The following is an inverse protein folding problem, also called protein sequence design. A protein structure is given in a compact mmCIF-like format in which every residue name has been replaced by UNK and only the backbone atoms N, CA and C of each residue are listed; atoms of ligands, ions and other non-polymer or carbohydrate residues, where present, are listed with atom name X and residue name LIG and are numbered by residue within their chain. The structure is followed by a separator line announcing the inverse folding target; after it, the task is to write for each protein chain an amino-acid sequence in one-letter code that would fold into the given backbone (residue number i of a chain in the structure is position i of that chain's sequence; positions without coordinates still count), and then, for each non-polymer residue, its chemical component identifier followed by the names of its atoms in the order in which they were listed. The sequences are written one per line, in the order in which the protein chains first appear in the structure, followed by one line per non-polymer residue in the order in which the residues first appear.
data_IF_291694590985
#
_entry.id   IF_291694590985
#
_cell.length_a   1.000
_cell.length_b   1.000
_cell.length_c   1.000
_cell.angle_alpha   90.00
_cell.angle_beta   90.00
_cell.angle_gamma   90.00
#
_symmetry.space_group_name_H-M   'P 1'
#
loop_
_entity.id
_entity.type
_entity.pdbx_description
1 polymer ?
#
# COMPACT_ATOMS: atom_id res chain seq x y z
N UNK A 1 -18.12 -25.58 57.97
CA UNK A 1 -17.61 -25.97 56.12
C UNK A 1 -17.55 -24.65 55.68
N UNK A 2 -15.90 -24.11 55.43
CA UNK A 2 -16.39 -22.74 54.47
C UNK A 2 -15.88 -23.29 53.32
N UNK A 3 -16.64 -23.42 52.33
CA UNK A 3 -16.49 -22.99 50.59
C UNK A 3 -15.71 -22.17 50.52
N UNK A 4 -14.66 -22.18 50.08
CA UNK A 4 -13.39 -21.65 48.95
C UNK A 4 -14.18 -21.48 47.68
N UNK A 5 -14.42 -20.11 47.10
CA UNK A 5 -14.63 -20.13 45.82
C UNK A 5 -13.43 -19.83 44.86
N UNK A 6 -13.34 -20.41 44.59
CA UNK A 6 -12.10 -19.79 43.28
C UNK A 6 -12.33 -19.38 41.72
N UNK A 7 -11.86 -18.05 41.84
CA UNK A 7 -12.20 -17.10 40.88
C UNK A 7 -11.26 -17.32 39.73
N UNK A 8 -11.74 -17.96 38.69
CA UNK A 8 -10.67 -18.23 37.48
C UNK A 8 -10.44 -16.90 36.95
N UNK A 9 -9.33 -16.26 36.91
CA UNK A 9 -8.99 -14.91 36.07
C UNK A 9 -8.26 -15.12 34.83
N UNK A 10 -9.68 -15.38 33.73
CA UNK A 10 -9.01 -15.49 32.58
C UNK A 10 -8.31 -14.61 32.34
N UNK A 11 -7.14 -13.89 31.91
CA UNK A 11 -6.68 -12.57 31.66
C UNK A 11 -6.45 -13.03 29.72
N UNK A 12 -7.50 -12.05 28.92
CA UNK A 12 -7.29 -11.95 27.51
C UNK A 12 -5.91 -11.31 27.23
N UNK A 13 -5.07 -12.17 26.81
CA UNK A 13 -3.77 -11.79 25.98
C UNK A 13 -3.65 -11.81 24.90
N UNK A 14 -5.15 -11.62 24.11
CA UNK A 14 -4.45 -11.12 22.72
C UNK A 14 -5.21 -10.63 21.91
N UNK A 15 -5.17 -9.49 22.27
CA UNK A 15 -5.24 -7.66 21.72
C UNK A 15 -4.12 -7.16 22.12
N UNK A 16 -3.03 -7.60 22.44
CA UNK A 16 -1.87 -6.56 22.21
C UNK A 16 -1.07 -6.78 21.30
N UNK A 17 -0.82 -7.97 20.57
CA UNK A 17 0.12 -8.55 19.75
C UNK A 17 -0.27 -7.37 17.78
N UNK A 18 -1.89 -7.67 17.89
CA UNK A 18 -2.48 -7.38 16.50
C UNK A 18 -2.00 -5.80 16.70
N UNK A 19 -2.57 -4.81 17.45
CA UNK A 19 -2.35 -3.13 18.01
C UNK A 19 -0.23 -3.38 17.56
N UNK A 20 0.41 -4.09 18.17
CA UNK A 20 1.75 -3.72 17.74
C UNK A 20 2.36 -3.68 16.33
N UNK A 21 1.73 -5.02 16.03
CA UNK A 21 2.11 -4.84 14.27
C UNK A 21 1.57 -3.85 13.68
N UNK A 22 -0.02 -3.59 13.35
CA UNK A 22 -0.21 -2.17 13.29
C UNK A 22 0.63 -0.93 12.98
N UNK A 23 1.10 -0.78 14.14
CA UNK A 23 1.89 0.41 14.92
C UNK A 23 3.28 0.56 14.32
N UNK A 24 3.73 -1.03 13.97
CA UNK A 24 4.91 -1.24 13.77
C UNK A 24 4.94 -0.95 12.15
N UNK A 25 3.88 -1.28 11.37
CA UNK A 25 3.41 -0.85 10.02
C UNK A 25 3.97 0.27 9.63
N UNK A 26 2.69 1.33 10.65
CA UNK A 26 2.68 2.64 10.12
C UNK A 26 3.81 3.38 10.78
N UNK A 27 4.48 3.04 11.64
CA UNK A 27 6.00 3.65 11.87
C UNK A 27 7.18 3.38 11.17
N UNK A 28 7.00 2.10 9.92
CA UNK A 28 8.36 1.87 8.99
C UNK A 28 8.82 0.80 9.93
N UNK A 29 8.27 0.18 10.87
CA UNK A 29 9.70 -0.98 11.78
C UNK A 29 9.73 -1.89 11.05
N UNK A 30 8.40 -2.99 10.78
CA UNK A 30 8.50 -3.56 10.60
C UNK A 30 8.65 -3.48 8.59
N UNK A 31 8.45 -3.09 8.01
CA UNK A 31 9.41 -2.31 6.70
C UNK A 31 10.69 -2.48 6.99
N UNK A 32 11.60 -2.31 7.91
CA UNK A 32 13.09 -2.54 8.63
C UNK A 32 13.44 -3.56 9.03
N UNK A 33 12.24 -4.47 9.94
CA UNK A 33 12.95 -5.98 10.28
C UNK A 33 12.57 -6.83 9.39
N UNK A 34 11.80 -6.36 8.09
CA UNK A 34 11.48 -7.32 6.84
C UNK A 34 10.31 -8.26 7.59
N UNK A 35 9.47 -7.90 8.78
CA UNK A 35 8.43 -8.38 9.31
C UNK A 35 7.26 -8.14 8.50
N UNK A 36 6.82 -9.80 7.96
CA UNK A 36 5.52 -9.70 7.01
C UNK A 36 4.41 -8.50 7.75
N UNK A 37 3.20 -7.85 7.57
CA UNK A 37 2.07 -7.16 7.80
C UNK A 37 0.94 -8.21 8.43
N UNK A 38 0.22 -7.67 8.91
CA UNK A 38 -1.26 -8.58 9.13
C UNK A 38 -2.05 -8.42 8.00
N UNK A 39 -2.85 -9.70 7.60
CA UNK A 39 -3.86 -9.38 6.64
C UNK A 39 -4.70 -8.39 6.18
N UNK A 40 -5.18 -7.60 7.65
CA UNK A 40 -5.87 -6.24 7.52
C UNK A 40 -4.43 -5.62 7.20
N UNK A 41 -3.43 -5.34 7.90
CA UNK A 41 -2.72 -4.34 7.27
C UNK A 41 -2.39 -4.14 5.97
N UNK A 42 -2.22 -5.50 5.47
CA UNK A 42 -1.47 -5.45 4.48
C UNK A 42 -2.81 -5.10 3.30
N UNK A 43 -4.06 -5.51 3.43
CA UNK A 43 -5.06 -4.97 2.36
C UNK A 43 -5.35 -3.82 2.33
N UNK A 44 -5.41 -2.89 3.75
CA UNK A 44 -5.37 -1.69 4.17
C UNK A 44 -4.41 -1.03 3.26
N UNK A 45 -3.00 -1.02 3.31
CA UNK A 45 -1.92 -0.59 2.91
C UNK A 45 -1.84 -0.82 1.08
N UNK A 46 -2.08 -1.93 0.86
CA UNK A 46 -2.48 -2.49 -0.52
C UNK A 46 -3.40 -1.24 -1.29
N UNK A 47 -4.93 -1.20 -0.56
CA UNK A 47 -6.04 -0.37 -1.47
C UNK A 47 -5.39 1.03 -1.39
N UNK A 48 -4.90 1.37 -0.15
CA UNK A 48 -4.54 3.07 -0.40
C UNK A 48 -3.48 3.75 -1.27
N UNK A 49 -2.38 2.12 -1.28
CA UNK A 49 -1.53 2.47 -2.21
C UNK A 49 -2.15 3.09 -3.94
N UNK A 50 -3.02 1.57 -3.95
CA UNK A 50 -3.54 1.97 -5.33
C UNK A 50 -4.52 2.98 -5.82
N UNK A 51 -4.97 3.43 -4.28
CA UNK A 51 -5.95 4.84 -4.38
C UNK A 51 -5.02 5.66 -5.10
N UNK A 52 -4.08 6.36 -4.24
CA UNK A 52 -3.16 7.05 -4.51
C UNK A 52 -2.52 7.33 -5.62
N UNK A 53 -2.12 6.26 -6.29
CA UNK A 53 -1.20 5.57 -7.49
C UNK A 53 -2.26 6.30 -8.71
N UNK A 54 -4.03 5.85 -8.43
CA UNK A 54 -4.76 5.99 -9.32
C UNK A 54 -4.69 7.87 -9.45
N UNK A 55 -4.71 8.43 -8.45
CA UNK A 55 -4.65 9.47 -7.81
C UNK A 55 -4.01 10.48 -8.51
N UNK A 56 -2.86 10.14 -8.39
CA UNK A 56 -1.71 11.03 -8.83
C UNK A 56 -1.26 11.17 -10.43
N UNK A 57 -2.02 9.67 -10.59
CA UNK A 57 -1.47 9.20 -12.07
C UNK A 57 -2.68 10.41 -13.06
N UNK A 58 -3.48 10.43 -12.41
CA UNK A 58 -4.87 11.35 -13.02
C UNK A 58 -4.56 12.77 -12.91
N UNK A 59 -3.60 13.12 -12.32
CA UNK A 59 -2.81 14.62 -11.84
C UNK A 59 -1.91 14.84 -13.19
N UNK A 60 -1.11 13.93 -13.26
CA UNK A 60 -0.18 13.35 -14.55
C UNK A 60 -0.21 13.83 -15.51
N UNK A 61 -1.78 12.82 -15.80
CA UNK A 61 -2.33 13.29 -17.28
C UNK A 61 -2.14 14.54 -17.34
N UNK A 62 -2.71 15.26 -16.67
CA UNK A 62 -3.04 16.76 -16.84
C UNK A 62 -1.77 17.77 -16.82
N UNK A 63 -1.06 17.42 -16.04
CA UNK A 63 0.66 18.33 -15.52
C UNK A 63 1.66 17.95 -16.18
N UNK A 64 1.65 16.87 -16.38
CA UNK A 64 2.85 15.58 -16.92
C UNK A 64 3.47 16.00 -18.36
N UNK A 65 4.82 16.05 -18.22
CA UNK A 65 5.09 16.09 -19.98
C UNK A 65 4.85 14.60 -20.81
N UNK A 66 5.39 14.64 -21.52
CA UNK A 66 5.45 13.18 -22.49
C UNK A 66 5.23 11.67 -21.81
N UNK A 67 6.46 11.92 -21.11
CA UNK A 67 7.19 10.63 -20.54
C UNK A 67 6.02 10.21 -19.19
N UNK A 68 6.14 11.12 -18.83
CA UNK A 68 5.15 11.24 -17.05
C UNK A 68 3.49 10.97 -17.23
N UNK A 69 2.88 11.46 -18.62
CA UNK A 69 1.57 11.48 -19.04
C UNK A 69 1.90 9.60 -19.31
N UNK A 70 2.80 9.21 -20.51
CA UNK A 70 2.70 7.96 -20.51
C UNK A 70 2.80 6.90 -19.44
N UNK A 71 3.74 6.94 -18.74
CA UNK A 71 3.76 6.36 -17.36
C UNK A 71 2.38 6.48 -16.32
N UNK A 72 1.56 7.69 -16.46
CA UNK A 72 0.19 7.49 -15.52
C UNK A 72 -0.36 6.99 -16.26
N UNK A 73 -0.81 6.68 -17.74
CA UNK A 73 -1.88 5.86 -18.65
C UNK A 73 -1.40 4.09 -17.76
N UNK A 74 -0.70 3.61 -17.67
CA UNK A 74 0.05 2.34 -17.54
C UNK A 74 -0.09 2.59 -16.07
N UNK A 75 0.09 3.17 -15.13
CA UNK A 75 -0.42 3.31 -13.57
C UNK A 75 -2.10 2.91 -13.20
N UNK A 76 -2.94 4.44 -14.44
CA UNK A 76 -4.09 3.96 -14.21
C UNK A 76 -4.39 2.57 -14.14
N UNK A 77 -4.33 1.96 -15.03
CA UNK A 77 -4.61 0.72 -15.91
C UNK A 77 -4.22 -0.53 -14.86
N UNK A 78 -2.67 -0.48 -14.46
CA UNK A 78 -2.47 -1.82 -13.68
C UNK A 78 -3.13 -1.75 -12.32
N UNK A 79 -3.15 0.21 -11.69
CA UNK A 79 -3.59 0.08 -10.62
C UNK A 79 -4.89 0.01 -9.70
N UNK A 80 -6.05 0.06 -11.18
CA UNK A 80 -7.52 -0.16 -11.56
C UNK A 80 -7.78 -1.70 -11.40
N UNK A 81 -7.02 -2.26 -11.89
CA UNK A 81 -6.75 -4.31 -11.88
C UNK A 81 -6.94 -4.53 -10.80
N UNK A 82 -5.49 -4.27 -9.96
CA UNK A 82 -5.06 -4.10 -8.46
C UNK A 82 -6.11 -4.19 -7.74
N UNK A 83 -6.38 -3.41 -7.79
CA UNK A 83 -7.90 -2.84 -7.12
C UNK A 83 -9.17 -3.39 -7.23
N UNK A 84 -9.03 -3.70 -8.32
CA UNK A 84 -10.34 -4.89 -8.82
C UNK A 84 -10.49 -6.49 -8.28
N UNK A 85 -9.10 -6.90 -8.18
CA UNK A 85 -8.53 -8.09 -7.91
C UNK A 85 -8.76 -7.86 -6.19
N UNK A 86 -8.28 -7.25 -5.70
CA UNK A 86 -7.91 -7.10 -4.31
C UNK A 86 -9.54 -6.82 -3.66
N UNK A 87 -10.30 -6.54 -4.47
CA UNK A 87 -11.77 -6.38 -3.89
C UNK A 87 -12.37 -7.41 -4.09
N UNK A 88 -12.47 -8.03 -4.93
CA UNK A 88 -12.55 -9.56 -5.33
C UNK A 88 -12.60 -10.72 -4.41
N UNK A 89 -11.06 -10.78 -4.14
CA UNK A 89 -10.52 -11.39 -3.30
C UNK A 89 -11.05 -11.16 -1.44
N UNK A 90 -11.20 -10.12 -1.35
CA UNK A 90 -12.20 -9.49 0.25
C UNK A 90 -13.92 -9.81 -0.17
N UNK A 91 -14.20 -9.48 -1.15
CA UNK A 91 -15.45 -10.00 -1.23
C UNK A 91 -16.22 -11.10 -1.39
N UNK A 92 -15.48 -12.22 -1.86
CA UNK A 92 -15.77 -13.58 -2.41
C UNK A 92 -15.45 -14.18 -0.67
N UNK A 93 -14.96 -13.15 0.32
CA UNK A 93 -14.45 -14.47 1.73
C UNK A 93 -13.50 -14.96 1.77
N UNK A 94 -12.52 -15.16 0.74
CA UNK A 94 -10.94 -15.72 0.68
C UNK A 94 -10.78 -14.78 1.67
N UNK A 95 -10.65 -13.57 2.14
CA UNK A 95 -9.71 -12.36 2.61
C UNK A 95 -10.41 -11.68 3.69
N UNK A 96 -10.09 -12.36 4.82
CA UNK A 96 -11.37 -11.34 6.29
C UNK A 96 -10.66 -9.82 6.63
N UNK A 97 -10.47 -8.93 5.69
CA UNK A 97 -10.37 -7.73 5.77
C UNK A 97 -11.05 -6.49 5.63
N UNK A 98 -11.05 -5.17 5.35
CA UNK A 98 -11.48 -4.41 5.24
C UNK A 98 -10.99 -3.81 4.41
N UNK A 99 -11.86 -2.80 3.25
CA UNK A 99 -11.26 -2.07 2.03
C UNK A 99 -11.19 -0.77 2.17
N UNK A 100 -10.68 0.14 2.84
CA UNK A 100 -10.75 1.93 3.05
C UNK A 100 -11.28 2.38 1.82
N UNK A 101 -12.68 2.82 1.80
CA UNK A 101 -13.15 3.83 1.49
C UNK A 101 -12.92 4.87 0.69
N UNK A 102 -11.72 5.47 1.07
CA UNK A 102 -11.08 7.04 1.07
C UNK A 102 -9.56 6.37 1.45
N UNK A 103 -8.97 8.01 0.92
CA UNK A 103 -7.44 7.44 1.62
C UNK A 103 -7.28 8.11 2.59
N UNK A 104 -6.24 7.69 3.55
CA UNK A 104 -5.88 8.62 4.49
C UNK A 104 -5.12 9.82 4.59
N UNK A 105 -5.34 10.33 5.96
CA UNK A 105 -4.76 12.03 5.52
C UNK A 105 -3.63 12.07 5.24
N UNK A 106 -2.74 10.94 5.29
CA UNK A 106 -1.45 11.22 4.62
C UNK A 106 -1.47 11.25 3.54
N UNK A 107 -1.87 10.36 2.49
CA UNK A 107 -1.81 10.24 1.20
C UNK A 107 -2.66 11.06 0.51
N UNK A 108 -3.78 11.59 1.42
CA UNK A 108 -4.60 12.87 0.84
C UNK A 108 -3.66 13.77 0.90
N UNK A 109 -2.88 14.68 1.79
CA UNK A 109 -2.66 15.19 1.71
C UNK A 109 -0.84 15.81 0.20
N UNK A 110 -0.87 14.09 0.03
CA UNK A 110 0.73 14.34 -1.23
C UNK A 110 -0.28 13.99 -2.18
N UNK A 111 -1.67 13.72 -2.28
CA UNK A 111 -2.27 14.26 -3.23
C UNK A 111 -2.82 15.80 -3.60
N UNK A 112 -3.31 16.48 -2.28
CA UNK A 112 -3.20 17.68 -2.66
C UNK A 112 -2.03 18.32 -2.64
N UNK A 113 -1.15 18.36 -2.42
CA UNK A 113 0.33 18.74 -2.87
C UNK A 113 0.36 18.71 -4.45
N UNK A 114 0.47 17.58 -5.04
CA UNK A 114 0.48 17.07 -6.58
C UNK A 114 -0.99 18.29 -7.41
N UNK A 115 -1.88 18.05 -6.84
CA UNK A 115 -2.85 18.86 -7.51
C UNK A 115 -2.40 20.43 -7.31
N UNK A 116 -2.07 21.26 -6.33
CA UNK A 116 -1.45 22.53 -5.72
C UNK A 116 -0.22 23.00 -6.37
N UNK A 117 0.65 21.76 -7.12
CA UNK A 117 2.43 22.06 -7.64
C UNK A 117 1.65 22.50 -8.91
N UNK A 118 2.22 23.32 -9.45
CA UNK A 118 2.00 24.48 -11.00
C UNK A 118 3.10 23.24 -11.73
N UNK A 119 2.45 23.37 -12.89
CA UNK A 119 3.21 22.54 -14.43
C UNK A 119 4.80 22.68 -14.49
N UNK A 120 5.36 23.73 -14.10
CA UNK A 120 6.59 23.62 -14.23
C UNK A 120 7.21 22.97 -12.86
N UNK A 121 6.59 23.06 -11.99
CA UNK A 121 7.23 22.30 -11.21
C UNK A 121 6.96 20.95 -10.59
N UNK A 122 5.88 20.77 -11.77
CA UNK A 122 5.34 19.00 -11.60
C UNK A 122 6.03 18.05 -11.76
N UNK A 123 6.92 18.07 -12.62
CA UNK A 123 7.80 17.12 -12.91
C UNK A 123 8.91 16.72 -11.24
N UNK A 124 9.06 17.73 -10.80
CA UNK A 124 10.03 18.06 -9.36
C UNK A 124 9.17 17.49 -8.27
N UNK A 125 8.32 17.38 -8.39
CA UNK A 125 7.58 16.32 -7.16
C UNK A 125 7.09 15.37 -7.12
N UNK A 126 6.24 15.20 -8.88
CA UNK A 126 5.82 13.93 -8.81
C UNK A 126 6.70 12.73 -9.05
N UNK A 127 8.16 12.85 -9.99
CA UNK A 127 8.84 11.90 -10.42
C UNK A 127 9.35 11.14 -9.28
N UNK A 128 10.26 11.72 -7.85
CA UNK A 128 10.44 11.35 -6.67
C UNK A 128 9.32 10.92 -5.70
N UNK A 129 7.81 11.38 -5.64
CA UNK A 129 7.16 10.60 -5.48
C UNK A 129 6.71 9.25 -5.70
N UNK A 130 6.88 9.26 -7.46
CA UNK A 130 6.69 8.15 -7.95
C UNK A 130 7.48 6.60 -7.43
N UNK A 131 9.01 7.58 -7.30
CA UNK A 131 9.92 6.57 -6.63
C UNK A 131 9.65 6.43 -5.41
N UNK A 132 9.29 7.05 -4.33
CA UNK A 132 9.16 6.52 -2.83
C UNK A 132 8.01 5.22 -2.84
N UNK A 133 6.52 5.89 -3.16
CA UNK A 133 5.70 5.12 -3.71
C UNK A 133 6.21 3.59 -4.09
N UNK A 134 6.63 3.57 -5.12
CA UNK A 134 6.75 2.00 -5.69
C UNK A 134 7.86 1.39 -4.95
N UNK A 135 8.83 2.41 -4.06
CA UNK A 135 10.27 1.61 -3.12
C UNK A 135 8.88 0.74 -1.94
N UNK A 136 8.45 1.68 -1.68
CA UNK A 136 7.28 1.03 -0.46
C UNK A 136 6.18 0.09 -0.91
N UNK A 137 5.84 -0.01 -2.06
CA UNK A 137 4.51 -0.86 -2.52
C UNK A 137 5.21 -2.31 -2.59
N UNK A 138 6.85 -2.18 -3.25
CA UNK A 138 7.43 -3.61 -3.50
C UNK A 138 8.28 -4.23 -2.48
N UNK A 139 8.21 -3.37 -1.02
CA UNK A 139 8.64 -3.40 0.30
C UNK A 139 7.82 -4.46 0.92
N UNK A 140 6.36 -3.61 0.91
CA UNK A 140 5.23 -4.25 1.44
C UNK A 140 4.75 -6.04 0.71
N UNK A 141 4.83 -6.01 -0.39
CA UNK A 141 4.11 -6.52 -1.02
C UNK A 141 5.32 -8.13 -1.14
N UNK A 142 6.19 -7.26 -1.15
CA UNK A 142 7.59 -9.01 -0.93
C UNK A 142 7.61 -9.16 0.45
N UNK A 143 7.43 -8.39 1.29
CA UNK A 143 6.92 -9.22 2.82
C UNK A 143 5.92 -10.01 3.23
N UNK A 144 4.89 -9.47 2.42
CA UNK A 144 3.77 -10.60 2.45
C UNK A 144 3.78 -11.47 1.84
N UNK A 145 4.25 -11.25 0.60
CA UNK A 145 4.05 -12.46 -0.11
C UNK A 145 5.90 -13.59 0.33
N UNK A 146 6.28 -13.49 1.15
CA UNK A 146 7.07 -13.92 1.71
C UNK A 146 6.32 -14.63 2.95
N UNK A 147 6.19 -14.17 3.74
CA UNK A 147 5.75 -14.03 5.51
C UNK A 147 3.57 -14.17 5.80
N UNK A 148 3.40 -13.48 4.56
CA UNK A 148 1.69 -13.46 4.98
C UNK A 148 1.05 -14.64 5.66
N UNK A 149 -0.17 -14.31 6.67
CA UNK A 149 -0.68 -15.44 6.92
C UNK A 149 -1.90 -15.78 5.98
N UNK A 150 -2.49 -15.41 5.27
CA UNK A 150 -3.69 -15.59 4.09
C UNK A 150 -3.14 -16.40 3.07
N UNK A 151 -3.14 -17.54 2.22
CA UNK A 151 -2.55 -17.90 1.26
C UNK A 151 -3.03 -17.70 0.16
N UNK A 152 -4.23 -17.13 -0.20
CA UNK A 152 -4.46 -16.78 -1.32
C UNK A 152 -4.21 -15.17 -1.69
N UNK A 153 -4.24 -14.45 -0.77
CA UNK A 153 -3.72 -13.07 -0.42
C UNK A 153 -1.96 -13.10 -0.96
N UNK A 154 -1.34 -14.15 -0.12
CA UNK A 154 -0.02 -14.37 -0.41
C UNK A 154 0.61 -14.64 -1.40
N UNK A 155 -0.54 -15.67 -2.83
CA UNK A 155 -0.40 -16.30 -3.77
C UNK A 155 -0.40 -14.68 -4.53
N UNK A 156 -1.62 -14.19 -4.51
CA UNK A 156 -1.88 -12.78 -5.68
C UNK A 156 -0.89 -11.74 -5.16
N UNK A 157 -0.46 -11.46 -4.02
CA UNK A 157 0.55 -10.42 -3.66
C UNK A 157 2.31 -11.02 -4.25
N UNK A 158 2.65 -12.08 -4.16
CA UNK A 158 3.69 -12.59 -5.27
C UNK A 158 3.62 -12.81 -6.68
N UNK A 159 2.66 -12.86 -7.03
CA UNK A 159 2.24 -12.57 -8.74
C UNK A 159 1.88 -11.21 -9.09
N UNK A 160 1.85 -10.14 -8.48
CA UNK A 160 1.73 -8.83 -8.39
C UNK A 160 2.94 -8.40 -8.65
N UNK A 161 3.88 -8.56 -7.13
CA UNK A 161 5.11 -7.86 -7.04
C UNK A 161 6.10 -7.47 -8.25
N UNK A 162 6.38 -8.57 -9.00
CA UNK A 162 7.12 -8.39 -10.92
C UNK A 162 6.45 -6.96 -11.39
N UNK A 163 5.38 -6.30 -10.96
CA UNK A 163 4.57 -5.52 -12.07
C UNK A 163 5.11 -4.36 -11.19
N UNK A 164 5.20 -4.46 -9.69
CA UNK A 164 5.35 -3.32 -8.95
C UNK A 164 6.98 -2.93 -8.66
N UNK A 165 7.72 -4.15 -9.04
CA UNK A 165 9.51 -3.75 -9.40
C UNK A 165 9.32 -3.39 -10.79
N UNK A 166 8.62 -3.86 -11.97
CA UNK A 166 8.43 -2.76 -13.13
C UNK A 166 8.46 -1.34 -12.89
N UNK A 167 7.17 -1.16 -12.58
CA UNK A 167 7.15 0.25 -12.14
C UNK A 167 8.12 0.96 -11.76
N UNK A 168 8.64 0.80 -10.75
CA UNK A 168 9.72 1.07 -9.54
C UNK A 168 10.84 1.46 -10.94
N UNK A 169 11.42 0.29 -11.66
CA UNK A 169 12.28 0.85 -12.37
C UNK A 169 11.63 2.01 -13.59
N UNK A 170 10.59 2.09 -13.77
CA UNK A 170 10.09 3.18 -14.73
C UNK A 170 10.01 4.46 -13.86
N UNK A 171 9.58 4.11 -12.83
CA UNK A 171 9.63 5.35 -11.45
C UNK A 171 11.24 6.04 -11.96
N UNK A 172 12.01 5.17 -11.77
CA UNK A 172 13.64 5.28 -11.07
C UNK A 172 14.11 6.00 -12.98
N UNK A 173 13.36 5.67 -13.39
CA UNK A 173 13.52 6.03 -15.52
C UNK A 173 13.19 7.63 -15.39
N UNK A 174 12.30 7.84 -14.93
CA UNK A 174 11.77 9.40 -14.83
C UNK A 174 12.35 10.25 -14.20
N UNK A 175 12.62 9.79 -12.71
CA UNK A 175 13.34 10.60 -11.97
C UNK A 175 14.69 11.09 -12.22
N UNK A 176 15.81 9.78 -12.61
CA UNK A 176 16.82 10.02 -13.49
C UNK A 176 16.92 11.04 -14.61
N UNK A 177 15.98 11.10 -15.22
CA UNK A 177 15.83 11.89 -16.80
C UNK A 177 15.03 13.00 -16.68
N UNK A 178 14.43 13.47 -15.36
CA UNK A 178 13.76 14.74 -15.08
C UNK A 178 15.01 15.85 -15.11
N UNK A 179 14.52 16.94 -15.81
CA UNK A 179 15.08 18.07 -16.15
C UNK A 179 14.45 19.36 -15.96
#
# INVERSE_FOLDING_TARGET
MKRAAFIAVFACFLSSAALAQSVGEKTGVNSTLGIAPTTADFVKEAAISDMTEIAAAKIALQKGNADERKFAEQMVTDHTKTSTELKALVTSGDVKAEIPAALDSSSQKKIDKLNDTKPEDFVSEYDPMQVSAHKDAVSLFERYAKGGDNPKLKDWAGKTLPHLQHHLEMAQVLDKNRK
#
